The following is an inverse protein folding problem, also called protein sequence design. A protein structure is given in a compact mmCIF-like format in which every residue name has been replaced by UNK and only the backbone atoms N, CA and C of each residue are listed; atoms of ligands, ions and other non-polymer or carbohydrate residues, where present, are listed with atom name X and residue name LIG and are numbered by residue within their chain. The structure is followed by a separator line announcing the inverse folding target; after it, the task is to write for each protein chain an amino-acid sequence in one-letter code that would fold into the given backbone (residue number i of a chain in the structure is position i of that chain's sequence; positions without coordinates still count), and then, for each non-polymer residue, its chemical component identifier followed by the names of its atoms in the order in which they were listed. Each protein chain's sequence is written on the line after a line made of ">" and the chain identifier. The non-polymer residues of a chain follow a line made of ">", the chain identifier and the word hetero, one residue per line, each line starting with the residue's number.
data_IF_780467644513
#
_entry.id   IF_780467644513
#
_cell.length_a   1.000
_cell.length_b   1.000
_cell.length_c   1.000
_cell.angle_alpha   90.00
_cell.angle_beta   90.00
_cell.angle_gamma   90.00
#
_symmetry.space_group_name_H-M   'P 1'
#
loop_
_entity.id
_entity.type
_entity.pdbx_description
1 polymer ?
#
# COMPACT_ATOMS: atom_id res chain seq x y z
N UNK A 1 17.64 4.70 7.15
CA UNK A 1 17.66 6.16 6.90
C UNK A 1 17.40 7.01 8.06
N UNK A 2 17.89 8.19 7.85
CA UNK A 2 17.69 9.41 8.66
C UNK A 2 15.95 10.00 8.36
N UNK A 3 15.33 9.66 7.79
CA UNK A 3 14.04 10.44 7.70
C UNK A 3 14.25 11.51 6.67
N UNK A 4 15.49 12.01 6.09
CA UNK A 4 15.29 13.62 5.38
C UNK A 4 15.07 12.99 3.53
N UNK A 5 13.87 13.78 3.08
CA UNK A 5 13.61 13.79 2.42
C UNK A 5 14.71 14.28 1.13
N UNK A 6 14.75 13.20 0.41
CA UNK A 6 15.77 13.28 -0.86
C UNK A 6 15.04 14.21 -1.89
N UNK A 7 15.35 15.38 -2.93
CA UNK A 7 15.40 15.85 -3.60
C UNK A 7 15.45 15.42 -4.58
N UNK A 8 14.23 14.30 -5.49
CA UNK A 8 14.49 13.49 -6.77
C UNK A 8 14.40 14.56 -8.11
N UNK A 9 12.79 14.64 -8.53
CA UNK A 9 12.48 15.66 -9.83
C UNK A 9 12.62 16.95 -9.16
N UNK A 10 12.00 17.42 -7.89
CA UNK A 10 12.72 18.69 -7.86
C UNK A 10 14.24 18.95 -7.57
N UNK A 11 14.49 20.03 -7.20
CA UNK A 11 16.07 20.46 -6.25
C UNK A 11 15.57 20.72 -5.28
N UNK A 12 14.27 21.62 -5.09
CA UNK A 12 14.02 22.28 -3.32
C UNK A 12 12.84 22.34 -3.62
N UNK A 13 12.05 23.16 -2.04
CA UNK A 13 10.63 23.21 -2.23
C UNK A 13 10.47 24.67 -0.84
N UNK A 14 9.92 25.55 -1.15
CA UNK A 14 9.37 26.37 0.07
C UNK A 14 7.87 26.18 0.65
N UNK A 15 7.34 26.52 1.62
CA UNK A 15 6.28 27.08 1.78
C UNK A 15 5.95 28.33 1.48
N UNK A 16 4.88 28.77 1.59
CA UNK A 16 4.61 30.02 0.97
C UNK A 16 2.90 30.39 1.97
N UNK A 17 2.59 31.46 1.97
CA UNK A 17 1.64 32.38 2.79
C UNK A 17 0.49 32.37 1.71
N UNK A 18 -0.60 31.90 1.92
CA UNK A 18 -1.57 31.40 0.62
C UNK A 18 -2.96 32.13 0.94
N UNK A 19 -3.85 31.67 0.43
CA UNK A 19 -5.62 32.34 0.67
C UNK A 19 -6.09 31.05 -0.66
N UNK A 20 -6.99 30.07 -0.11
CA UNK A 20 -8.01 29.79 -0.67
C UNK A 20 -9.39 29.79 -0.83
N UNK A 21 -10.24 29.60 -1.54
CA UNK A 21 -11.54 30.10 -1.29
C UNK A 21 -12.32 28.63 -1.12
N UNK A 22 -12.84 29.15 0.04
CA UNK A 22 -13.82 27.51 0.46
C UNK A 22 -15.18 28.51 0.24
N UNK A 23 -16.22 27.84 -0.17
CA UNK A 23 -17.56 28.33 -0.33
C UNK A 23 -17.84 29.98 -0.80
N UNK A 24 -17.29 30.37 -1.47
CA UNK A 24 -16.57 31.98 -2.08
C UNK A 24 -16.12 32.76 -1.10
N UNK A 25 -15.58 32.27 -0.18
CA UNK A 25 -14.46 33.36 1.30
C UNK A 25 -13.50 32.67 1.17
N UNK A 26 -12.50 33.77 0.84
CA UNK A 26 -10.75 33.68 1.30
C UNK A 26 -10.99 33.25 2.33
N UNK A 27 -10.01 31.98 2.81
CA UNK A 27 -9.37 31.86 4.15
C UNK A 27 -7.79 31.62 3.90
N UNK A 28 -7.42 31.89 4.80
CA UNK A 28 -5.88 31.79 4.94
C UNK A 28 -5.62 30.21 5.29
N UNK A 29 -4.54 29.97 4.51
CA UNK A 29 -3.84 28.30 4.18
C UNK A 29 -1.99 29.08 4.20
N UNK A 30 -1.62 27.81 3.57
CA UNK A 30 -0.15 28.04 2.70
C UNK A 30 -0.28 27.19 1.76
N UNK A 31 0.58 27.73 1.08
CA UNK A 31 1.09 27.02 -0.31
C UNK A 31 2.82 26.35 -0.76
N UNK A 32 3.16 25.29 -1.35
CA UNK A 32 4.51 24.80 -1.39
C UNK A 32 4.16 25.36 -2.54
N UNK A 33 6.10 26.07 -3.08
CA UNK A 33 6.44 26.09 -4.06
C UNK A 33 7.99 24.97 -4.70
N UNK A 34 7.69 24.46 -5.72
CA UNK A 34 8.49 23.29 -5.91
C UNK A 34 9.22 23.88 -7.57
N UNK A 35 10.60 23.80 -7.34
CA UNK A 35 11.85 23.98 -7.96
C UNK A 35 12.11 22.59 -8.75
N UNK A 36 11.84 22.64 -9.82
CA UNK A 36 12.42 21.35 -10.74
C UNK A 36 13.63 21.40 -11.20
N UNK A 37 14.22 19.95 -11.52
CA UNK A 37 15.20 19.78 -12.05
C UNK A 37 15.45 20.12 -13.53
N UNK A 38 15.75 21.09 -14.22
CA UNK A 38 15.88 21.16 -15.79
C UNK A 38 16.63 20.26 -16.99
N UNK A 39 17.14 19.11 -15.89
CA UNK A 39 18.20 18.08 -17.04
C UNK A 39 17.31 16.91 -16.63
N UNK A 40 16.23 16.85 -16.39
CA UNK A 40 15.32 15.70 -16.90
C UNK A 40 14.43 15.29 -17.94
N UNK A 41 14.57 14.53 -18.21
CA UNK A 41 13.45 13.99 -19.78
C UNK A 41 13.24 12.95 -19.28
N UNK A 42 11.50 12.98 -20.41
CA UNK A 42 11.08 11.71 -20.29
C UNK A 42 12.00 10.66 -20.88
N UNK A 43 10.97 9.33 -21.25
CA UNK A 43 12.29 8.31 -21.88
C UNK A 43 11.98 8.30 -23.37
N UNK A 44 11.04 9.08 -23.96
CA UNK A 44 10.93 9.71 -25.40
C UNK A 44 11.29 10.77 -25.83
N UNK A 45 12.64 11.64 -24.71
CA UNK A 45 13.22 12.66 -24.91
C UNK A 45 12.52 13.80 -24.57
N UNK A 46 11.08 14.24 -24.49
CA UNK A 46 10.57 15.39 -24.21
C UNK A 46 11.24 15.76 -22.69
N UNK A 47 11.12 17.24 -22.80
CA UNK A 47 11.30 17.40 -21.20
C UNK A 47 10.30 17.60 -20.05
N UNK A 48 10.82 17.30 -18.86
CA UNK A 48 10.34 17.32 -17.72
C UNK A 48 10.23 18.57 -16.93
N UNK A 49 8.89 19.01 -17.15
CA UNK A 49 8.59 20.62 -16.83
C UNK A 49 7.51 20.72 -15.58
N UNK A 50 6.97 21.70 -15.63
CA UNK A 50 5.77 22.15 -14.16
C UNK A 50 4.16 21.79 -15.24
N UNK A 51 4.32 21.74 -16.37
CA UNK A 51 3.08 21.08 -16.92
C UNK A 51 3.03 19.78 -16.54
N UNK A 52 3.97 18.97 -16.81
CA UNK A 52 3.80 17.14 -16.37
C UNK A 52 3.73 17.40 -14.52
N UNK A 53 3.26 18.13 -13.78
CA UNK A 53 3.73 18.00 -12.25
C UNK A 53 1.96 18.57 -12.33
N UNK A 54 2.01 19.59 -12.80
CA UNK A 54 0.74 19.98 -13.00
C UNK A 54 -0.56 19.33 -13.55
N UNK A 55 -0.40 18.39 -14.78
CA UNK A 55 -1.03 17.68 -15.39
C UNK A 55 -1.29 16.09 -14.29
N UNK A 56 0.15 15.75 -13.20
CA UNK A 56 -0.66 14.61 -12.83
C UNK A 56 -1.30 14.86 -11.94
N UNK A 57 -1.30 15.99 -10.87
CA UNK A 57 -2.50 16.18 -10.04
C UNK A 57 -3.79 16.77 -10.80
N UNK A 58 -3.88 17.26 -11.72
CA UNK A 58 -4.89 17.73 -12.33
C UNK A 58 -5.78 16.02 -12.96
N UNK A 59 -4.85 15.22 -13.22
CA UNK A 59 -5.49 13.76 -13.33
C UNK A 59 -5.77 13.13 -12.36
N UNK A 60 -5.09 13.09 -11.61
CA UNK A 60 -6.01 12.75 -10.15
C UNK A 60 -7.41 13.60 -9.37
N UNK A 61 -7.05 14.72 -9.67
CA UNK A 61 -8.47 15.49 -9.11
C UNK A 61 -9.60 14.86 -10.40
N UNK A 62 -9.38 14.78 -11.51
CA UNK A 62 -10.37 14.18 -12.61
C UNK A 62 -11.03 12.96 -12.17
N UNK A 63 -10.05 12.09 -11.52
CA UNK A 63 -10.53 10.85 -11.01
C UNK A 63 -9.87 10.01 -9.76
N UNK A 64 -10.46 10.65 -8.98
CA UNK A 64 -9.83 10.75 -7.11
C UNK A 64 -9.70 8.90 -6.73
N UNK A 65 -10.24 8.38 -7.62
CA UNK A 65 -9.75 7.04 -7.49
C UNK A 65 -8.45 6.35 -7.90
N UNK A 66 -7.70 7.19 -8.70
CA UNK A 66 -6.42 7.19 -9.00
C UNK A 66 -5.14 7.53 -7.45
N UNK A 67 -5.78 8.21 -6.74
CA UNK A 67 -4.80 8.68 -5.39
C UNK A 67 -5.73 9.66 -4.81
N UNK A 68 -5.20 10.07 -3.49
CA UNK A 68 -6.11 10.60 -2.68
C UNK A 68 -5.04 12.08 -2.61
N UNK A 69 -3.66 11.88 -2.66
CA UNK A 69 -2.79 13.21 -2.59
C UNK A 69 -3.20 14.83 -3.28
N UNK A 70 -3.79 14.57 -4.46
CA UNK A 70 -4.36 15.75 -5.10
C UNK A 70 -5.65 16.22 -4.14
N UNK A 71 -6.71 15.67 -3.56
CA UNK A 71 -7.63 15.99 -3.09
C UNK A 71 -7.94 17.66 -2.27
N UNK A 72 -6.70 17.63 -1.45
CA UNK A 72 -6.70 19.00 -0.61
C UNK A 72 -6.10 19.92 -1.68
N UNK A 73 -5.63 19.65 -2.57
CA UNK A 73 -5.01 20.98 -3.36
C UNK A 73 -6.50 21.79 -3.75
N UNK A 74 -6.03 23.35 -3.36
CA UNK A 74 -6.82 24.16 -3.61
C UNK A 74 -6.36 24.83 -4.69
N UNK A 75 -5.47 24.95 -5.14
CA UNK A 75 -4.85 25.93 -6.87
C UNK A 75 -3.46 25.19 -6.96
N UNK A 76 -3.12 24.90 -8.52
CA UNK A 76 -1.89 24.88 -9.17
C UNK A 76 -1.82 25.76 -10.22
N UNK A 77 -0.52 26.19 -9.62
CA UNK A 77 -0.19 27.28 -10.58
C UNK A 77 1.33 27.36 -10.89
N UNK A 78 1.48 27.28 -12.12
CA UNK A 78 2.64 27.31 -13.01
C UNK A 78 3.10 28.52 -13.00
N UNK A 79 4.48 28.44 -12.51
CA UNK A 79 5.06 30.11 -12.20
C UNK A 79 5.67 30.58 -13.32
N UNK A 80 6.73 29.03 -14.12
CA UNK A 80 7.34 29.15 -15.15
C UNK A 80 7.51 27.55 -15.75
N UNK A 81 8.33 27.31 -16.86
CA UNK A 81 8.33 25.61 -16.88
C UNK A 81 9.31 24.98 -16.18
N UNK A 82 9.89 25.76 -14.71
CA UNK A 82 10.39 24.79 -13.92
C UNK A 82 10.16 25.17 -12.52
N UNK A 83 9.15 26.08 -12.40
CA UNK A 83 8.60 26.19 -10.67
C UNK A 83 6.69 26.34 -11.09
N UNK A 84 6.71 25.71 -10.10
CA UNK A 84 4.91 25.06 -9.47
C UNK A 84 4.61 25.75 -8.26
N UNK A 85 3.31 25.83 -8.03
CA UNK A 85 2.57 26.69 -6.68
C UNK A 85 1.56 25.84 -6.94
N UNK A 86 1.50 24.83 -5.42
CA UNK A 86 0.43 24.02 -5.32
C UNK A 86 0.11 24.59 -3.89
N UNK A 87 -0.98 25.52 -3.72
CA UNK A 87 -2.07 26.38 -2.71
C UNK A 87 -2.97 25.23 -2.50
N UNK A 88 -2.81 24.57 -0.89
CA UNK A 88 -3.76 23.63 -0.17
C UNK A 88 -4.85 23.96 0.43
N UNK A 89 -5.86 23.41 0.37
CA UNK A 89 -7.19 23.91 1.44
C UNK A 89 -6.73 23.58 3.19
N UNK A 90 -7.48 24.94 4.01
CA UNK A 90 -7.01 25.19 5.18
C UNK A 90 -7.03 23.78 6.08
N UNK A 91 -7.33 22.80 5.56
CA UNK A 91 -7.90 21.32 6.11
C UNK A 91 -7.11 20.20 5.33
N UNK A 92 -5.90 20.69 4.49
CA UNK A 92 -5.04 19.61 4.68
C UNK A 92 -4.13 19.04 5.49
N UNK A 93 -3.69 17.52 5.41
CA UNK A 93 -3.22 17.13 6.26
C UNK A 93 -1.67 16.90 6.67
N UNK A 94 -1.18 16.48 7.34
CA UNK A 94 0.31 16.01 7.03
C UNK A 94 0.71 15.52 5.96
N UNK A 95 -0.16 14.25 6.25
CA UNK A 95 0.10 13.20 5.01
C UNK A 95 -0.36 13.31 3.60
N UNK A 96 -0.94 14.34 3.08
CA UNK A 96 -0.91 14.85 2.02
C UNK A 96 0.28 15.60 1.41
N UNK A 97 0.56 16.32 2.42
CA UNK A 97 1.67 17.50 2.20
C UNK A 97 2.85 16.12 1.99
N UNK A 98 3.05 15.33 2.75
CA UNK A 98 4.16 14.58 2.67
C UNK A 98 3.52 13.85 1.32
N UNK A 99 2.78 13.04 0.43
CA UNK A 99 2.65 12.06 -0.40
C UNK A 99 2.24 13.35 -1.99
N UNK A 100 2.07 14.47 -1.86
CA UNK A 100 2.51 15.43 -3.05
C UNK A 100 3.92 15.62 -3.46
N UNK A 101 4.99 15.03 -2.20
CA UNK A 101 6.44 15.03 -2.89
C UNK A 101 6.77 13.84 -3.05
N UNK A 102 5.95 13.01 -2.86
CA UNK A 102 6.32 12.09 -3.06
C UNK A 102 5.57 11.11 -4.78
N UNK A 103 4.94 12.02 -5.44
CA UNK A 103 3.82 11.54 -6.05
C UNK A 103 4.38 11.16 -7.57
N UNK A 104 4.45 10.14 -7.94
CA UNK A 104 4.81 9.77 -9.62
C UNK A 104 3.91 10.52 -10.71
N UNK A 105 5.15 11.20 -11.38
CA UNK A 105 5.10 11.90 -12.96
C UNK A 105 4.27 11.47 -13.58
N UNK A 106 3.22 11.64 -14.31
CA UNK A 106 3.04 11.01 -16.01
C UNK A 106 3.45 12.28 -16.96
N UNK A 107 3.57 11.80 -17.85
CA UNK A 107 4.09 12.16 -19.36
C UNK A 107 2.84 13.31 -19.71
N UNK A 108 2.09 14.27 -20.15
CA UNK A 108 0.83 14.56 -20.37
C UNK A 108 1.20 14.65 -22.30
N UNK A 109 2.41 14.13 -22.87
CA UNK A 109 2.30 14.00 -24.32
C UNK A 109 1.52 12.80 -24.50
N UNK A 110 1.88 11.76 -23.64
CA UNK A 110 1.01 10.47 -24.01
C UNK A 110 -0.39 10.31 -23.52
N UNK A 111 -0.35 10.45 -21.90
CA UNK A 111 -1.72 10.56 -21.24
C UNK A 111 -3.18 11.77 -21.63
N UNK A 112 -2.48 13.15 -22.19
CA UNK A 112 -3.11 14.05 -23.17
C UNK A 112 -4.18 13.69 -23.78
N UNK A 113 -3.58 12.72 -24.66
CA UNK A 113 -4.37 11.92 -25.71
C UNK A 113 -5.84 11.19 -25.24
N UNK A 114 -5.90 10.87 -24.18
CA UNK A 114 -6.96 10.77 -23.61
C UNK A 114 -7.72 11.33 -22.60
N UNK A 115 -7.05 12.18 -22.06
CA UNK A 115 -7.25 12.84 -20.99
C UNK A 115 -6.67 14.60 -21.50
N UNK A 116 -7.30 15.25 -22.46
CA UNK A 116 -6.98 16.68 -23.28
C UNK A 116 -6.87 17.68 -22.15
N UNK A 117 -6.00 18.75 -22.32
CA UNK A 117 -6.21 19.27 -20.83
C UNK A 117 -6.83 21.22 -21.92
N UNK A 118 -7.60 21.76 -20.68
CA UNK A 118 -8.89 22.83 -21.06
C UNK A 118 -8.12 23.75 -20.52
N UNK A 119 -7.56 24.54 -21.24
CA UNK A 119 -7.17 26.04 -21.35
C UNK A 119 -8.06 27.29 -21.47
N UNK A 120 -7.45 28.23 -20.34
CA UNK A 120 -7.81 29.43 -20.96
C UNK A 120 -7.63 30.26 -22.41
N UNK A 121 -7.90 31.40 -22.71
CA UNK A 121 -7.25 32.09 -24.35
C UNK A 121 -5.64 32.17 -23.57
N UNK A 122 -5.45 33.09 -22.41
CA UNK A 122 -4.41 33.31 -22.25
C UNK A 122 -3.20 32.04 -21.62
N UNK A 123 -3.47 30.85 -21.81
CA UNK A 123 -2.70 29.76 -21.90
C UNK A 123 -3.01 29.23 -20.27
N UNK A 124 -3.97 29.60 -19.74
CA UNK A 124 -3.78 28.71 -18.47
C UNK A 124 -4.38 27.85 -18.49
N UNK A 125 -3.83 26.56 -17.75
CA UNK A 125 -4.71 24.94 -17.73
C UNK A 125 -5.59 25.24 -16.40
N UNK A 126 -6.65 25.07 -16.63
CA UNK A 126 -7.68 25.07 -15.94
C UNK A 126 -8.40 23.29 -15.18
N UNK A 127 -8.50 22.59 -15.86
CA UNK A 127 -8.79 20.95 -16.10
C UNK A 127 -8.53 19.99 -16.76
N UNK A 128 -8.58 18.87 -16.69
CA UNK A 128 -8.43 17.49 -17.80
C UNK A 128 -10.09 17.31 -18.43
N UNK A 129 -10.07 17.50 -19.61
CA UNK A 129 -11.61 16.66 -20.10
C UNK A 129 -11.53 15.16 -19.74
N UNK A 130 -12.55 14.58 -19.32
CA UNK A 130 -12.53 13.20 -18.79
C UNK A 130 -12.91 12.33 -20.23
N UNK A 131 -12.04 12.46 -21.11
CA UNK A 131 -12.74 11.45 -22.60
C UNK A 131 -12.48 10.12 -22.63
N UNK A 132 -11.45 9.98 -21.68
CA UNK A 132 -11.05 8.03 -21.51
C UNK A 132 -11.54 7.60 -20.05
N UNK A 133 -10.73 6.34 -20.11
CA UNK A 133 -11.17 5.73 -18.78
C UNK A 133 -9.67 5.38 -18.09
N UNK A 134 -9.10 6.02 -17.34
CA UNK A 134 -7.63 5.68 -16.87
C UNK A 134 -7.22 3.62 -16.07
N UNK A 135 -8.65 3.84 -16.07
CA UNK A 135 -8.75 2.09 -15.41
C UNK A 135 -8.59 1.07 -16.49
N UNK A 136 -8.70 1.34 -17.10
CA UNK A 136 -8.72 0.65 -18.88
C UNK A 136 -7.81 0.92 -19.74
N UNK A 137 -7.20 1.99 -19.36
CA UNK A 137 -6.31 2.26 -20.32
C UNK A 137 -4.56 1.14 -20.29
N UNK A 138 -4.73 0.49 -20.97
CA UNK A 138 -3.64 -0.67 -21.02
C UNK A 138 -1.65 -0.43 -20.97
N UNK A 139 -1.39 0.98 -21.30
CA UNK A 139 -0.59 1.65 -21.53
C UNK A 139 0.97 0.66 -22.02
N UNK A 140 0.88 0.73 -23.02
CA UNK A 140 1.34 -0.37 -23.91
C UNK A 140 2.93 0.04 -24.19
N UNK A 141 3.25 1.34 -24.04
CA UNK A 141 4.40 1.97 -24.73
C UNK A 141 4.53 3.05 -23.30
N UNK A 142 4.83 2.61 -21.99
CA UNK A 142 4.90 3.77 -20.78
C UNK A 142 6.39 4.80 -20.93
N UNK A 143 5.78 5.91 -20.94
CA UNK A 143 6.74 7.23 -20.54
C UNK A 143 6.73 7.44 -19.02
N UNK A 144 8.68 7.60 -19.01
CA UNK A 144 8.43 7.53 -17.35
C UNK A 144 10.00 8.73 -17.56
N UNK A 145 10.25 9.12 -16.15
CA UNK A 145 11.44 10.01 -16.04
C UNK A 145 12.39 9.24 -15.20
N UNK A 146 12.23 7.95 -14.87
CA UNK A 146 12.76 6.98 -14.42
C UNK A 146 13.83 6.45 -15.19
N UNK A 147 15.26 5.56 -14.73
CA UNK A 147 16.03 4.99 -15.11
C UNK A 147 15.92 3.88 -15.86
N UNK A 148 14.95 3.11 -16.06
CA UNK A 148 14.34 1.99 -16.65
C UNK A 148 13.46 2.28 -17.94
N UNK A 149 13.43 1.94 -19.04
CA UNK A 149 12.18 2.14 -19.82
C UNK A 149 11.77 0.40 -20.14
N UNK A 150 10.28 0.76 -20.59
CA UNK A 150 9.71 -0.91 -21.00
C UNK A 150 10.59 -1.80 -22.18
N UNK A 151 11.23 -2.62 -22.24
CA UNK A 151 12.02 -3.17 -23.43
C UNK A 151 10.46 -3.99 -24.17
N UNK A 152 10.42 -5.07 -23.09
CA UNK A 152 9.25 -5.91 -23.86
C UNK A 152 8.40 -6.28 -22.64
N UNK A 153 6.95 -6.77 -22.66
CA UNK A 153 6.01 -7.13 -21.79
C UNK A 153 5.87 -8.51 -22.57
N UNK A 154 5.16 -9.65 -21.07
CA UNK A 154 4.96 -11.33 -21.68
C UNK A 154 4.21 -11.12 -20.71
N UNK A 155 3.64 -12.35 -20.57
CA UNK A 155 2.79 -12.65 -19.13
C UNK A 155 4.35 -13.74 -18.25
N UNK A 156 4.92 -13.86 -19.00
CA UNK A 156 6.22 -14.88 -18.64
C UNK A 156 6.94 -13.79 -18.23
N UNK A 157 7.33 -12.94 -18.28
CA UNK A 157 8.26 -11.95 -17.95
C UNK A 157 8.31 -10.25 -18.69
N UNK A 158 8.84 -9.82 -17.33
CA UNK A 158 8.49 -8.18 -17.71
C UNK A 158 10.48 -8.11 -18.00
N UNK A 159 11.30 -6.89 -19.15
CA UNK A 159 12.18 -6.74 -19.65
C UNK A 159 12.30 -5.51 -19.80
N UNK A 160 12.99 -4.50 -18.72
CA UNK A 160 13.57 -3.01 -18.59
C UNK A 160 14.91 -3.31 -19.21
N UNK A 161 14.90 -1.92 -19.94
CA UNK A 161 16.45 -1.56 -20.27
C UNK A 161 16.67 -0.13 -19.78
N UNK A 162 18.41 0.08 -20.03
CA UNK A 162 18.17 1.34 -19.01
C UNK A 162 18.01 2.37 -20.30
N UNK A 163 17.65 3.40 -19.24
CA UNK A 163 17.23 5.10 -20.26
C UNK A 163 18.63 5.61 -20.53
N UNK A 164 18.96 5.86 -21.76
CA UNK A 164 19.98 6.40 -21.78
C UNK A 164 19.95 7.64 -21.83
N UNK A 165 18.75 8.42 -21.58
CA UNK A 165 18.70 9.62 -21.28
C UNK A 165 18.55 10.30 -19.28
N UNK A 166 18.69 9.08 -18.90
CA UNK A 166 18.52 9.24 -17.47
C UNK A 166 19.27 10.54 -17.12
N UNK A 167 18.95 11.30 -16.36
CA UNK A 167 19.68 12.64 -15.79
C UNK A 167 20.77 12.40 -14.34
N UNK A 168 20.75 11.21 -13.87
CA UNK A 168 21.57 10.93 -13.24
C UNK A 168 22.61 10.74 -13.58
N UNK A 169 24.13 11.32 -13.48
CA UNK A 169 25.25 10.79 -14.40
C UNK A 169 25.80 9.31 -13.85
N UNK A 170 26.24 8.66 -14.21
CA UNK A 170 27.06 7.49 -14.44
C UNK A 170 25.54 6.54 -14.00
N UNK A 171 24.52 6.52 -14.19
CA UNK A 171 23.01 5.64 -12.98
C UNK A 171 22.52 5.52 -14.85
N UNK A 172 21.49 4.37 -15.62
CA UNK A 172 21.89 2.96 -14.00
C UNK A 172 23.05 2.18 -14.82
N UNK A 173 23.58 1.80 -14.06
CA UNK A 173 24.93 1.13 -14.51
C UNK A 173 24.33 -0.20 -14.93
N UNK A 174 23.17 -1.10 -14.54
CA UNK A 174 22.80 -2.40 -15.09
C UNK A 174 21.93 -2.09 -16.83
N UNK A 175 22.37 -2.30 -17.69
CA UNK A 175 21.69 -2.30 -18.84
C UNK A 175 20.36 -3.17 -19.19
N UNK A 176 20.12 -4.06 -18.37
CA UNK A 176 18.97 -4.97 -18.49
C UNK A 176 18.05 -5.11 -17.37
N UNK A 177 16.98 -5.00 -17.19
CA UNK A 177 16.43 -6.11 -15.84
C UNK A 177 15.66 -6.98 -16.04
N UNK A 178 15.50 -7.65 -15.85
CA UNK A 178 14.77 -9.33 -15.93
C UNK A 178 14.07 -9.52 -14.92
N UNK A 179 12.72 -9.47 -15.00
CA UNK A 179 11.79 -10.20 -14.05
C UNK A 179 10.98 -10.71 -14.67
N UNK A 180 11.40 -12.34 -14.43
CA UNK A 180 10.51 -13.19 -14.59
C UNK A 180 9.28 -13.63 -13.82
N UNK A 181 8.18 -14.02 -14.20
CA UNK A 181 6.68 -14.10 -13.59
C UNK A 181 6.97 -15.36 -13.18
N UNK A 182 7.01 -15.68 -11.46
CA UNK A 182 6.76 -17.41 -11.08
C UNK A 182 5.49 -17.25 -10.47
N UNK A 183 4.68 -18.55 -10.33
CA UNK A 183 3.66 -18.96 -9.59
C UNK A 183 3.62 -18.44 -8.49
N UNK A 184 4.93 -18.59 -7.30
CA UNK A 184 4.25 -18.96 -6.26
C UNK A 184 6.28 -18.56 -5.77
N UNK A 185 6.12 -18.83 -4.02
CA UNK A 185 7.20 -18.63 -3.80
C UNK A 185 8.53 -19.81 -4.14
N UNK A 186 7.87 -21.01 -4.00
CA UNK A 186 8.11 -22.32 -4.44
C UNK A 186 9.75 -22.51 -5.82
N UNK A 187 8.52 -21.60 -6.90
CA UNK A 187 9.18 -21.91 -8.00
C UNK A 187 10.43 -20.57 -8.18
N UNK A 188 9.82 -19.70 -7.71
CA UNK A 188 10.88 -17.93 -7.50
C UNK A 188 12.62 -18.50 -6.65
N UNK A 189 12.21 -19.38 -5.45
CA UNK A 189 13.25 -19.91 -4.83
C UNK A 189 13.95 -21.01 -5.71
N UNK A 190 13.44 -21.68 -5.91
CA UNK A 190 14.56 -22.76 -6.71
C UNK A 190 15.10 -21.91 -7.92
N UNK A 191 14.30 -20.99 -8.37
CA UNK A 191 15.79 -20.00 -9.32
C UNK A 191 16.02 -19.34 -9.00
N UNK A 192 15.82 -18.49 -7.48
CA UNK A 192 17.47 -17.70 -6.36
C UNK A 192 18.15 -19.57 -6.69
N UNK A 193 18.12 -20.32 -6.23
CA UNK A 193 19.22 -21.23 -5.24
C UNK A 193 19.68 -21.80 -6.45
N UNK A 194 19.35 -21.96 -7.95
CA UNK A 194 19.97 -22.64 -9.59
C UNK A 194 20.22 -21.06 -9.92
N UNK A 195 20.50 -20.15 -9.22
CA UNK A 195 20.95 -19.01 -10.34
C UNK A 195 20.93 -18.33 -11.61
N UNK A 196 19.43 -18.60 -11.94
CA UNK A 196 18.53 -18.57 -12.54
C UNK A 196 17.99 -17.08 -12.72
N UNK A 197 17.93 -16.39 -11.52
CA UNK A 197 17.12 -14.92 -10.77
C UNK A 197 18.88 -14.61 -9.54
N UNK A 198 19.22 -13.28 -9.63
CA UNK A 198 19.78 -13.40 -8.82
C UNK A 198 19.40 -12.25 -7.56
N UNK A 199 18.47 -11.76 -7.64
CA UNK A 199 17.61 -11.13 -6.58
C UNK A 199 16.01 -11.20 -6.54
N UNK A 200 15.45 -11.69 -5.14
CA UNK A 200 14.34 -12.22 -4.97
C UNK A 200 13.54 -11.04 -3.88
N UNK A 201 12.35 -11.09 -3.94
CA UNK A 201 11.59 -10.84 -3.02
C UNK A 201 10.34 -11.54 -1.76
N UNK A 202 10.76 -12.65 -2.65
CA UNK A 202 9.85 -14.26 -1.80
C UNK A 202 10.09 -14.39 -0.24
N UNK A 203 9.15 -15.19 0.40
CA UNK A 203 9.58 -15.82 1.39
C UNK A 203 10.42 -17.41 1.22
N UNK A 204 11.37 -17.20 1.91
CA UNK A 204 11.81 -18.57 1.54
C UNK A 204 11.91 -18.87 3.19
N UNK A 205 11.62 -20.32 3.18
CA UNK A 205 11.59 -20.82 4.63
C UNK A 205 13.53 -21.28 4.98
N UNK A 206 13.46 -20.60 6.14
CA UNK A 206 14.87 -21.36 6.38
C UNK A 206 16.29 -20.50 5.66
N UNK A 207 15.98 -19.26 5.50
CA UNK A 207 16.92 -18.75 3.97
C UNK A 207 18.14 -18.86 4.55
N UNK A 208 18.93 -18.70 5.98
CA UNK A 208 20.04 -19.12 5.94
C UNK A 208 20.63 -20.30 6.05
N UNK A 209 19.76 -21.23 6.21
CA UNK A 209 20.07 -23.08 5.38
C UNK A 209 19.91 -23.09 4.04
N UNK A 210 18.93 -22.81 3.66
CA UNK A 210 18.55 -22.95 2.46
C UNK A 210 18.98 -22.14 1.18
N UNK A 211 19.54 -21.12 1.23
CA UNK A 211 19.94 -19.90 0.65
C UNK A 211 21.54 -19.74 1.06
N UNK A 212 21.61 -18.74 2.40
CA UNK A 212 22.95 -18.24 2.75
C UNK A 212 24.18 -19.38 2.78
N UNK A 213 23.96 -20.49 3.06
CA UNK A 213 25.06 -21.24 3.57
C UNK A 213 25.16 -21.72 2.89
N UNK A 214 25.13 -22.14 1.14
CA UNK A 214 25.08 -22.54 -0.01
C UNK A 214 26.07 -21.53 -0.36
N UNK A 215 26.48 -20.48 0.10
CA UNK A 215 27.64 -19.65 -0.62
C UNK A 215 27.49 -18.51 0.60
N UNK A 216 28.23 -18.31 1.36
CA UNK A 216 27.84 -17.19 2.48
C UNK A 216 28.88 -16.40 2.00
N UNK A 217 29.64 -16.20 1.03
CA UNK A 217 30.45 -15.28 0.24
C UNK A 217 29.83 -14.28 -0.55
N UNK A 218 28.65 -14.47 -0.87
CA UNK A 218 27.82 -13.65 -1.97
C UNK A 218 26.31 -14.57 -1.80
N UNK A 219 25.82 -15.16 -1.54
CA UNK A 219 24.63 -15.07 -0.99
C UNK A 219 24.37 -14.67 0.45
N UNK A 220 23.00 -13.01 0.22
CA UNK A 220 22.76 -12.36 1.84
C UNK A 220 21.46 -12.43 1.48
N UNK A 221 20.61 -12.03 2.64
CA UNK A 221 19.21 -11.69 2.82
C UNK A 221 19.58 -10.16 3.63
N UNK A 222 18.15 -9.52 3.60
CA UNK A 222 17.98 -8.19 4.41
C UNK A 222 16.57 -8.38 4.25
N UNK A 223 15.85 -8.01 5.72
CA UNK A 223 15.11 -7.94 6.04
C UNK A 223 14.56 -6.14 6.31
N UNK A 224 14.15 -6.04 5.45
CA UNK A 224 13.70 -4.34 5.96
C UNK A 224 13.10 -4.07 6.82
N UNK A 225 13.02 -3.05 7.59
CA UNK A 225 12.01 -2.61 8.42
C UNK A 225 10.64 -2.67 7.99
N UNK A 226 10.18 -3.71 8.10
CA UNK A 226 8.44 -3.98 7.76
C UNK A 226 7.51 -3.47 8.10
N UNK A 227 6.09 -3.59 6.89
CA UNK A 227 4.82 -3.12 7.38
C UNK A 227 4.20 -4.14 8.15
N UNK A 228 3.29 -3.31 9.28
CA UNK A 228 2.98 -4.85 10.11
C UNK A 228 1.57 -5.51 9.07
N UNK A 229 2.43 -6.71 8.85
CA UNK A 229 0.68 -7.96 8.13
C UNK A 229 -0.64 -7.54 8.83
N UNK A 230 -1.62 -7.49 7.80
CA UNK A 230 -2.87 -7.35 8.83
C UNK A 230 -3.99 -8.25 7.76
N UNK A 231 -4.76 -9.08 8.92
CA UNK A 231 -6.03 -8.90 8.21
C UNK A 231 -7.16 -8.12 8.33
N UNK A 232 -7.77 -7.66 6.73
CA UNK A 232 -8.54 -7.06 7.05
C UNK A 232 -9.97 -7.77 7.25
N UNK A 233 -10.95 -7.32 7.72
CA UNK A 233 -12.40 -7.34 7.90
C UNK A 233 -13.15 -6.38 7.12
N UNK A 234 -14.34 -7.27 6.34
CA UNK A 234 -15.57 -6.31 5.53
C UNK A 234 -16.19 -6.32 6.73
N UNK A 235 -16.38 -4.71 7.02
CA UNK A 235 -17.18 -4.23 8.26
C UNK A 235 -18.38 -4.29 7.58
N UNK A 236 -18.87 -3.97 6.49
CA UNK A 236 -20.37 -4.37 5.62
C UNK A 236 -20.86 -5.52 6.02
N UNK A 237 -20.10 -6.92 5.32
CA UNK A 237 -20.62 -8.15 5.38
C UNK A 237 -20.95 -8.53 6.89
N UNK A 238 -22.34 -8.87 7.62
CA UNK A 238 -22.38 -9.42 8.49
C UNK A 238 -21.57 -10.67 8.37
N UNK A 239 -20.97 -11.61 9.37
CA UNK A 239 -21.86 -11.16 10.99
C UNK A 239 -20.43 -9.91 10.85
N UNK A 240 -19.26 -9.70 10.16
CA UNK A 240 -18.14 -8.81 10.50
C UNK A 240 -18.55 -7.60 10.83
N UNK A 241 -19.75 -7.39 10.45
CA UNK A 241 -20.40 -5.84 11.03
C UNK A 241 -20.41 -5.72 12.58
N UNK A 242 -20.54 -6.58 13.35
CA UNK A 242 -19.98 -6.62 14.54
C UNK A 242 -18.69 -6.35 15.23
N UNK A 243 -18.21 -5.03 15.87
CA UNK A 243 -17.22 -5.15 16.24
C UNK A 243 -16.81 -6.53 17.36
N UNK A 244 -18.00 -6.40 18.08
CA UNK A 244 -17.52 -7.90 19.34
C UNK A 244 -16.96 -9.02 18.62
N UNK A 245 -17.48 -9.46 17.18
CA UNK A 245 -16.95 -10.37 16.77
C UNK A 245 -15.63 -10.58 16.37
N UNK A 246 -15.34 -9.39 15.62
CA UNK A 246 -14.05 -8.68 15.34
C UNK A 246 -12.87 -8.82 16.49
N UNK A 247 -13.50 -8.28 17.33
CA UNK A 247 -12.74 -8.49 18.84
C UNK A 247 -12.35 -9.61 18.63
N UNK A 248 -13.42 -10.21 19.18
CA UNK A 248 -13.21 -12.23 19.90
C UNK A 248 -12.27 -12.72 18.74
N UNK A 249 -12.52 -12.79 17.22
CA UNK A 249 -11.53 -12.86 15.98
C UNK A 249 -10.37 -13.29 16.64
N UNK A 250 -9.93 -11.38 16.81
CA UNK A 250 -8.69 -10.87 17.10
C UNK A 250 -8.01 -11.67 18.23
N UNK A 251 -8.56 -11.73 19.50
CA UNK A 251 -7.90 -12.31 20.58
C UNK A 251 -8.12 -13.75 20.53
N UNK A 252 -8.29 -14.39 19.53
CA UNK A 252 -8.60 -15.97 19.29
C UNK A 252 -7.07 -16.45 18.65
N UNK A 253 -6.42 -15.48 17.68
CA UNK A 253 -5.50 -15.57 17.01
C UNK A 253 -4.20 -15.95 17.81
N UNK A 254 -3.34 -17.57 17.79
CA UNK A 254 -2.13 -17.44 18.36
C UNK A 254 -1.56 -16.91 17.37
N UNK A 255 -0.54 -15.70 17.36
CA UNK A 255 0.79 -14.55 16.90
C UNK A 255 2.06 -15.67 16.70
N UNK A 256 2.04 -16.11 18.14
CA UNK A 256 3.52 -16.76 17.81
C UNK A 256 3.35 -17.98 17.33
N UNK A 257 2.24 -19.19 17.30
CA UNK A 257 2.64 -20.17 16.10
C UNK A 257 2.35 -19.34 14.77
N UNK A 258 1.68 -18.17 14.22
CA UNK A 258 1.84 -17.73 12.93
C UNK A 258 3.38 -17.65 12.87
N UNK A 259 4.08 -16.85 13.99
CA UNK A 259 5.23 -16.22 13.82
C UNK A 259 6.64 -17.23 13.63
N UNK A 260 6.26 -18.60 14.48
CA UNK A 260 7.08 -19.81 14.30
C UNK A 260 7.09 -20.79 13.33
N UNK A 261 5.78 -21.29 13.06
CA UNK A 261 5.44 -21.92 12.29
C UNK A 261 5.38 -21.28 10.89
N UNK A 262 4.24 -20.36 10.51
CA UNK A 262 4.52 -20.29 9.42
C UNK A 262 5.79 -19.06 9.01
N UNK A 263 5.98 -18.13 9.53
CA UNK A 263 6.99 -16.88 9.70
C UNK A 263 8.49 -17.15 9.38
N UNK A 264 8.79 -18.63 10.02
CA UNK A 264 9.74 -19.14 10.32
C UNK A 264 10.91 -17.98 11.65
N UNK A 265 9.98 -17.56 12.51
CA UNK A 265 11.20 -16.14 12.94
C UNK A 265 11.26 -15.21 12.62
N UNK A 266 10.83 -14.68 11.20
CA UNK A 266 11.14 -13.38 10.21
C UNK A 266 10.74 -12.39 10.66
N UNK A 267 9.42 -12.62 10.99
CA UNK A 267 8.37 -11.42 10.97
C UNK A 267 7.69 -11.07 12.35
N UNK A 268 8.11 -10.81 13.43
CA UNK A 268 7.74 -10.60 14.87
C UNK A 268 6.24 -10.48 15.33
N UNK A 269 5.62 -10.68 15.99
CA UNK A 269 4.38 -10.65 16.16
C UNK A 269 4.46 -9.43 16.46
N UNK A 270 3.20 -8.83 15.81
CA UNK A 270 2.14 -7.33 16.55
C UNK A 270 1.41 -7.62 17.19
N UNK A 271 1.87 -6.95 18.71
CA UNK A 271 1.71 -6.54 19.91
C UNK A 271 0.47 -5.88 20.08
N UNK A 272 0.17 -4.96 18.52
CA UNK A 272 -0.81 -3.74 18.90
C UNK A 272 -1.62 -4.10 18.09
N UNK A 273 -3.34 -3.72 17.95
CA UNK A 273 -4.51 -3.41 17.01
C UNK A 273 -4.27 -2.43 16.11
N UNK A 274 -3.19 -1.75 16.67
CA UNK A 274 -2.55 -0.21 15.46
C UNK A 274 -1.85 -0.77 14.63
N UNK A 275 -2.38 -0.34 13.43
CA UNK A 275 -1.42 -0.65 12.06
C UNK A 275 0.46 0.08 12.11
N UNK A 276 0.96 0.60 13.22
CA UNK A 276 2.06 0.73 13.56
C UNK A 276 3.37 -0.14 12.88
N UNK A 277 4.20 -0.02 12.32
CA UNK A 277 5.15 -0.97 12.10
C UNK A 277 6.22 -0.96 13.95
N UNK A 278 6.99 -2.06 14.46
CA UNK A 278 7.36 -2.12 15.35
C UNK A 278 8.28 -1.02 15.98
N UNK A 279 9.07 -0.71 14.94
CA UNK A 279 10.19 0.96 15.16
C UNK A 279 9.39 2.25 15.88
N UNK A 280 7.70 2.36 15.74
CA UNK A 280 7.30 3.39 16.23
C UNK A 280 6.49 3.02 17.03
N UNK A 281 6.23 2.01 17.93
CA UNK A 281 5.78 1.98 18.80
C UNK A 281 6.14 2.41 20.35
N UNK A 282 7.11 3.20 20.43
CA UNK A 282 7.84 3.83 21.12
C UNK A 282 7.90 5.33 21.55
N UNK A 283 6.76 5.77 20.60
CA UNK A 283 6.04 6.77 20.40
C UNK A 283 5.27 6.84 21.41
N UNK A 284 4.43 5.74 21.66
CA UNK A 284 2.76 5.40 22.30
C UNK A 284 3.42 5.49 23.93
N UNK A 285 2.18 5.76 24.56
CA UNK A 285 2.29 6.18 26.03
C UNK A 285 2.19 4.45 26.31
N UNK A 286 3.24 4.49 27.64
CA UNK A 286 3.10 2.69 28.20
C UNK A 286 1.52 2.03 28.74
N UNK A 287 0.67 2.49 28.78
CA UNK A 287 -0.21 2.40 29.00
C UNK A 287 -1.32 2.15 27.72
N UNK A 288 -1.22 3.01 27.04
CA UNK A 288 -1.78 2.54 25.22
C UNK A 288 -1.23 1.34 24.81
N UNK A 289 0.19 0.95 25.15
CA UNK A 289 0.90 -0.49 25.07
C UNK A 289 0.11 -1.47 25.94
N UNK A 290 0.28 -1.30 27.13
CA UNK A 290 -0.61 -2.36 27.66
C UNK A 290 -2.06 -3.13 27.58
N UNK A 291 -2.67 -1.64 27.01
CA UNK A 291 -3.95 -2.04 26.76
C UNK A 291 -4.02 -2.83 25.41
N UNK A 292 -3.25 -1.94 24.09
CA UNK A 292 -3.09 -3.25 23.10
C UNK A 292 -2.44 -4.61 23.36
N UNK A 293 -1.44 -4.71 24.30
CA UNK A 293 -0.89 -6.34 24.54
C UNK A 293 -2.09 -7.18 25.01
N UNK A 294 -3.32 -6.21 26.25
CA UNK A 294 -3.89 -7.06 26.56
C UNK A 294 -5.31 -7.44 25.60
N UNK A 295 -5.45 -6.87 25.00
CA UNK A 295 -6.23 -7.30 23.57
C UNK A 295 -5.45 -7.86 22.62
N UNK A 296 -4.18 -8.17 22.39
CA UNK A 296 -3.54 -8.94 21.74
C UNK A 296 -2.84 -10.12 21.94
N UNK A 297 -3.15 -10.74 22.79
CA UNK A 297 -2.28 -12.41 23.60
C UNK A 297 -1.08 -12.66 22.75
N UNK A 298 -0.19 -12.67 22.30
CA UNK A 298 0.84 -13.06 21.53
C UNK A 298 0.65 -15.13 21.57
N UNK A 299 0.05 -15.29 22.51
CA UNK A 299 -0.44 -16.70 22.05
C UNK A 299 -1.87 -16.96 21.92
N UNK A 300 -2.77 -15.88 21.52
CA UNK A 300 -4.30 -16.16 21.44
C UNK A 300 -4.41 -16.33 22.97
N UNK A 301 -6.08 -15.83 23.21
CA UNK A 301 -6.75 -16.24 24.59
C UNK A 301 -8.29 -16.57 24.03
N UNK A 302 -8.61 -18.15 23.39
CA UNK A 302 -9.79 -18.77 23.16
C UNK A 302 -11.17 -18.52 24.63
N UNK A 303 -10.23 -18.87 25.52
CA UNK A 303 -11.32 -18.45 26.86
C UNK A 303 -11.57 -16.93 26.67
N UNK A 304 -11.14 -16.12 26.62
CA UNK A 304 -11.46 -14.78 26.62
C UNK A 304 -12.13 -14.35 25.96
N UNK A 305 -11.98 -14.64 24.53
CA UNK A 305 -13.03 -14.63 23.33
C UNK A 305 -14.32 -15.41 23.39
N UNK A 306 -14.33 -16.34 24.19
CA UNK A 306 -15.27 -17.07 24.35
C UNK A 306 -16.13 -16.09 25.64
N UNK A 307 -15.11 -15.74 26.89
CA UNK A 307 -15.99 -14.92 27.73
C UNK A 307 -16.71 -13.82 26.94
N UNK A 308 -16.17 -13.02 26.18
CA UNK A 308 -16.48 -11.87 25.43
C UNK A 308 -17.26 -12.02 24.62
N UNK A 309 -17.37 -12.82 23.55
CA UNK A 309 -18.87 -13.38 23.10
C UNK A 309 -19.81 -13.65 23.83
N UNK A 310 -19.73 -14.80 25.02
CA UNK A 310 -21.08 -15.00 25.96
C UNK A 310 -21.69 -13.65 26.71
N UNK A 311 -20.82 -12.57 27.09
CA UNK A 311 -20.94 -11.46 27.61
C UNK A 311 -21.64 -10.90 26.81
N UNK A 312 -22.00 -10.82 25.34
CA UNK A 312 -22.48 -10.15 24.04
C UNK A 312 -23.67 -10.79 23.54
N UNK A 313 -24.20 -11.77 24.29
CA UNK A 313 -25.16 -12.90 23.90
C UNK A 313 -25.00 -13.90 22.68
N UNK A 314 -23.76 -14.00 22.33
CA UNK A 314 -23.28 -15.09 21.11
C UNK A 314 -23.11 -16.14 22.41
N UNK A 315 -23.93 -17.62 21.64
CA UNK A 315 -23.49 -18.72 22.77
C UNK A 315 -23.07 -19.79 21.26
N UNK A 316 -22.10 -20.72 21.94
CA UNK A 316 -21.53 -21.81 20.76
C UNK A 316 -22.63 -23.12 21.30
N UNK A 317 -23.28 -23.59 20.49
CA UNK A 317 -24.08 -24.93 20.26
C UNK A 317 -23.05 -25.77 19.06
N UNK A 318 -23.06 -26.90 19.76
CA UNK A 318 -22.64 -28.08 19.34
C UNK A 318 -20.90 -27.74 18.32
N UNK A 319 -20.68 -26.41 19.22
CA UNK A 319 -19.20 -26.17 18.32
C UNK A 319 -19.50 -25.54 17.07
N UNK A 320 -20.40 -24.64 16.44
CA UNK A 320 -20.88 -23.80 15.93
C UNK A 320 -21.80 -22.23 17.26
N UNK A 321 -20.80 -21.06 16.61
CA UNK A 321 -20.96 -19.82 16.89
C UNK A 321 -22.33 -19.18 16.78
N UNK A 322 -23.09 -19.29 17.61
CA UNK A 322 -24.84 -18.51 17.28
C UNK A 322 -25.08 -16.90 17.65
N UNK A 323 -25.18 -16.22 16.92
CA UNK A 323 -25.59 -14.88 17.48
C UNK A 323 -26.56 -14.46 18.17
N UNK A 324 -26.57 -13.53 18.30
CA UNK A 324 -27.47 -12.56 19.69
C UNK A 324 -28.58 -12.92 19.13
N UNK A 325 -28.80 -12.50 17.86
CA UNK A 325 -30.18 -12.52 16.78
C UNK A 325 -30.87 -14.13 17.08
N UNK A 326 -29.71 -15.33 17.58
CA UNK A 326 -30.21 -16.79 17.02
C UNK A 326 -29.91 -17.21 16.04
N UNK A 327 -29.25 -16.49 14.72
CA UNK A 327 -28.72 -16.68 13.69
C UNK A 327 -27.13 -17.66 13.67
N UNK A 328 -26.88 -18.20 13.63
CA UNK A 328 -25.62 -19.25 13.09
C UNK A 328 -24.63 -18.54 12.99
N UNK A 329 -23.47 -18.37 12.98
CA UNK A 329 -22.34 -17.49 12.14
C UNK A 329 -22.52 -18.45 11.08
N UNK A 330 -21.81 -17.82 9.86
CA UNK A 330 -22.10 -18.38 8.72
C UNK A 330 -20.64 -19.19 8.39
N UNK A 331 -20.50 -19.76 7.96
CA UNK A 331 -18.92 -20.03 6.96
C UNK A 331 -18.50 -19.24 6.64
N UNK A 332 -17.42 -18.34 6.66
CA UNK A 332 -16.52 -17.52 6.35
C UNK A 332 -15.28 -17.66 5.33
N UNK A 333 -15.01 -16.87 4.77
CA UNK A 333 -13.70 -17.19 3.76
C UNK A 333 -12.80 -16.33 4.64
N UNK A 334 -11.39 -16.98 4.22
CA UNK A 334 -10.26 -15.83 4.83
C UNK A 334 -9.09 -15.67 3.25
N UNK A 335 -8.50 -15.06 2.73
CA UNK A 335 -7.99 -15.12 1.41
C UNK A 335 -6.69 -14.07 1.36
N UNK A 336 -5.65 -14.81 1.21
CA UNK A 336 -4.21 -14.66 0.23
C UNK A 336 -3.86 -14.82 -1.21
N UNK A 337 -2.95 -14.18 -1.80
CA UNK A 337 -2.37 -14.44 -3.01
C UNK A 337 -2.09 -15.49 -3.58
N UNK A 338 -1.99 -16.65 -4.22
CA UNK A 338 -2.34 -17.98 -4.46
C UNK A 338 -0.18 -17.85 -4.65
N UNK A 339 0.37 -19.21 -4.02
CA UNK A 339 1.79 -18.97 -3.84
C UNK A 339 2.63 -18.39 -2.82
N UNK A 340 1.77 -17.42 -2.55
CA UNK A 340 2.37 -16.51 -1.24
C UNK A 340 2.65 -17.88 0.15
N UNK A 341 3.61 -18.64 0.58
CA UNK A 341 3.40 -19.78 1.00
C UNK A 341 3.04 -19.45 2.48
N UNK A 342 3.93 -18.73 2.65
CA UNK A 342 3.87 -17.80 4.53
C UNK A 342 2.56 -17.74 4.84
N UNK A 343 1.70 -16.59 3.60
CA UNK A 343 0.41 -16.17 3.92
C UNK A 343 -0.92 -17.50 4.17
N UNK A 344 -0.50 -18.40 3.17
CA UNK A 344 -1.06 -19.47 3.03
C UNK A 344 -1.01 -20.71 4.41
N UNK A 345 0.08 -20.55 4.80
CA UNK A 345 0.33 -20.66 6.33
C UNK A 345 -0.20 -20.41 7.26
N UNK A 346 -0.25 -19.45 6.98
CA UNK A 346 -0.33 -18.15 8.37
C UNK A 346 -2.49 -18.99 8.20
N UNK A 347 -2.85 -18.63 7.50
CA UNK A 347 -4.56 -18.38 6.99
C UNK A 347 -4.69 -19.97 7.58
N UNK A 348 -4.29 -21.24 7.16
CA UNK A 348 -4.49 -22.52 7.50
C UNK A 348 -4.51 -22.49 9.43
N UNK A 349 -3.50 -21.84 10.02
CA UNK A 349 -3.00 -21.43 11.47
C UNK A 349 -4.47 -20.55 11.74
N UNK A 350 -4.56 -19.22 11.87
CA UNK A 350 -5.90 -19.01 11.74
C UNK A 350 -7.16 -19.36 11.66
N UNK A 351 -7.16 -20.06 10.57
CA UNK A 351 -8.33 -21.16 10.30
C UNK A 351 -8.76 -22.07 11.64
N UNK A 352 -7.44 -22.66 12.08
CA UNK A 352 -7.40 -23.40 12.85
C UNK A 352 -7.99 -23.05 14.20
N UNK A 353 -7.54 -21.51 14.38
CA UNK A 353 -7.89 -20.59 15.86
C UNK A 353 -9.09 -20.52 15.91
N UNK A 354 -9.86 -19.99 14.85
CA UNK A 354 -11.36 -19.40 14.86
C UNK A 354 -11.97 -20.60 15.00
N UNK A 355 -11.85 -21.29 14.94
CA UNK A 355 -12.58 -22.95 14.84
C UNK A 355 -12.73 -22.97 16.49
N UNK A 356 -11.51 -22.42 17.19
CA UNK A 356 -11.94 -23.10 18.69
C UNK A 356 -12.87 -22.61 19.29
N UNK A 357 -13.42 -21.44 18.65
CA UNK A 357 -14.18 -20.39 19.25
C UNK A 357 -15.54 -20.42 18.36
N UNK A 358 -16.10 -21.70 18.13
CA UNK A 358 -16.98 -21.75 16.88
C UNK A 358 -17.39 -21.10 15.48
N UNK A 359 -16.29 -20.78 14.77
CA UNK A 359 -15.79 -19.92 13.12
C UNK A 359 -15.16 -20.71 12.97
N UNK A 360 -16.43 -20.75 11.68
CA UNK A 360 -15.56 -21.33 10.42
C UNK A 360 -15.23 -21.09 9.69
N UNK A 361 -13.73 -20.88 9.15
CA UNK A 361 -13.28 -20.28 8.11
C UNK A 361 -13.05 -20.62 6.92
N UNK A 362 -12.95 -20.67 5.15
CA UNK A 362 -12.36 -21.59 4.59
C UNK A 362 -11.50 -20.66 3.68
N UNK A 363 -9.96 -21.27 3.56
CA UNK A 363 -9.02 -20.95 2.97
C UNK A 363 -8.77 -20.49 1.34
N UNK A 364 -8.95 -19.47 1.29
CA UNK A 364 -8.90 -19.05 -0.39
C UNK A 364 -7.70 -18.47 -0.90
N UNK A 365 -6.89 -19.26 -1.85
CA UNK A 365 -5.58 -18.35 -2.48
C UNK A 365 -5.63 -18.28 -3.91
N UNK A 366 -6.52 -17.26 -4.32
CA UNK A 366 -7.06 -16.71 -5.70
C UNK A 366 -5.72 -16.34 -6.19
N UNK A 367 -5.23 -16.35 -7.26
CA UNK A 367 -4.49 -15.17 -8.17
C UNK A 367 -4.14 -13.89 -7.64
N UNK A 368 -3.29 -13.03 -7.51
CA UNK A 368 -2.85 -11.85 -6.96
C UNK A 368 -4.01 -10.59 -7.58
N UNK A 369 -4.26 -10.76 -9.05
CA UNK A 369 -5.19 -10.28 -10.12
C UNK A 369 -6.89 -9.95 -9.26
N UNK A 370 -6.97 -11.07 -8.95
CA UNK A 370 -8.13 -11.39 -8.56
C UNK A 370 -8.59 -11.52 -7.03
N UNK A 371 -7.36 -11.87 -6.26
CA UNK A 371 -7.27 -11.00 -4.82
C UNK A 371 -7.80 -9.95 -4.90
N UNK A 372 -6.75 -9.32 -5.35
CA UNK A 372 -7.08 -7.52 -5.25
C UNK A 372 -7.79 -6.97 -5.87
N UNK A 373 -8.76 -7.55 -6.86
CA UNK A 373 -9.92 -6.72 -7.39
C UNK A 373 -10.77 -6.92 -6.21
N UNK A 374 -11.18 -8.27 -5.52
CA UNK A 374 -11.75 -8.79 -4.49
C UNK A 374 -11.61 -7.59 -3.36
N UNK A 375 -10.66 -7.83 -2.94
CA UNK A 375 -10.26 -6.80 -1.57
C UNK A 375 -10.23 -4.84 -1.81
N UNK A 376 -10.31 -4.62 -3.33
CA UNK A 376 -10.83 -3.59 -4.26
C UNK A 376 -12.37 -3.16 -3.87
N UNK A 377 -12.87 -4.62 -4.24
CA UNK A 377 -14.52 -4.46 -4.31
C UNK A 377 -15.56 -4.66 -3.09
N UNK A 378 -14.87 -5.07 -2.24
CA UNK A 378 -15.17 -5.28 -0.79
C UNK A 378 -15.96 -7.11 -0.74
N UNK A 379 -15.43 -7.63 -2.10
CA UNK A 379 -16.25 -9.04 -2.96
C UNK A 379 -15.00 -9.95 -1.60
N UNK A 380 -15.21 -9.61 -0.18
CA UNK A 380 -14.36 -10.95 0.81
C UNK A 380 -15.30 -10.24 1.97
N UNK A 381 -14.84 -11.63 2.69
CA UNK A 381 -14.95 -11.62 4.79
C UNK A 381 -13.98 -10.92 4.77
N UNK A 382 -13.06 -11.47 4.84
CA UNK A 382 -11.47 -11.70 5.71
C UNK A 382 -10.48 -11.58 4.52
N UNK A 383 -9.55 -10.84 4.20
CA UNK A 383 -8.17 -10.67 3.72
C UNK A 383 -6.67 -10.42 4.35
N UNK A 384 -6.34 -11.58 3.80
CA UNK A 384 -4.47 -10.69 4.73
C UNK A 384 -4.00 -9.97 3.56
N UNK A 385 -3.41 -8.53 4.02
CA UNK A 385 -3.01 -7.45 3.49
C UNK A 385 -1.51 -6.92 3.75
N UNK A 386 -0.52 -6.07 3.14
CA UNK A 386 0.02 -5.55 3.74
C UNK A 386 -0.43 -3.91 4.07
N UNK A 387 0.38 -3.19 5.05
CA UNK A 387 0.43 -1.91 5.60
C UNK A 387 -0.19 -0.75 3.97
N UNK A 388 -1.03 -0.57 3.59
CA UNK A 388 -1.04 0.37 2.93
C UNK A 388 -0.58 1.70 2.71
N UNK A 389 -0.91 2.40 4.16
CA UNK A 389 -0.42 3.92 4.57
C UNK A 389 1.00 3.35 4.85
N UNK A 390 1.47 4.69 4.60
CA UNK A 390 3.49 4.35 5.15
C UNK A 390 3.67 6.29 5.39
N UNK A 391 4.83 6.18 6.24
CA UNK A 391 4.91 8.11 6.13
C UNK A 391 6.50 7.83 7.93
N UNK A 392 6.82 8.74 7.72
CA UNK A 392 7.87 9.23 9.04
C UNK A 392 7.50 9.06 9.89
N UNK A 393 6.19 8.72 10.45
CA UNK A 393 5.94 9.46 11.95
C UNK A 393 3.97 8.68 11.83
N UNK A 394 4.22 8.13 13.18
CA UNK A 394 3.20 7.55 13.57
C UNK A 394 1.06 8.36 13.18
N UNK A 395 1.82 9.96 12.71
CA UNK A 395 0.27 10.37 12.50
C UNK A 395 -0.24 9.66 11.06
N UNK A 396 1.17 9.63 10.60
CA UNK A 396 0.62 9.64 8.79
C UNK A 396 -0.09 8.10 9.12
N UNK A 397 0.04 7.11 9.61
CA UNK A 397 -0.62 6.29 9.39
C UNK A 397 -2.53 5.84 10.15
N UNK A 398 -2.47 7.01 11.28
CA UNK A 398 -3.65 7.49 12.01
C UNK A 398 -4.33 8.08 11.28
N UNK A 399 -3.81 8.98 9.99
CA UNK A 399 -4.19 10.23 9.07
C UNK A 399 -5.13 9.25 7.93
N UNK A 400 -3.98 8.30 7.54
CA UNK A 400 -4.39 7.32 6.62
C UNK A 400 -5.76 6.87 7.07
N UNK A 401 -5.70 6.15 8.09
CA UNK A 401 -6.59 5.04 8.31
C UNK A 401 -7.80 5.41 9.30
N UNK A 402 -7.85 6.53 10.01
CA UNK A 402 -8.86 6.76 10.59
C UNK A 402 -9.34 7.99 10.18
N UNK A 403 -8.82 8.67 9.35
CA UNK A 403 -9.49 9.56 8.91
C UNK A 403 -9.71 9.91 7.17
N UNK A 404 -9.76 8.19 6.59
CA UNK A 404 -10.21 7.79 6.13
C UNK A 404 -9.80 7.94 4.05
N UNK A 405 -8.80 8.27 4.26
CA UNK A 405 -7.78 8.49 3.43
C UNK A 405 -7.72 7.65 1.93
N UNK A 406 -7.94 6.14 2.40
CA UNK A 406 -7.87 5.04 1.66
C UNK A 406 -9.73 4.70 1.39
N UNK A 407 -10.59 5.17 0.70
CA UNK A 407 -11.91 4.70 0.03
C UNK A 407 -11.45 3.21 -0.73
N UNK A 408 -11.34 2.32 0.32
CA UNK A 408 -12.42 0.85 0.32
C UNK A 408 -13.42 0.83 0.49
N UNK A 409 -14.51 1.56 0.72
CA UNK A 409 -15.65 2.12 1.12
C UNK A 409 -16.21 2.33 -0.21
N UNK A 410 -16.63 2.04 -1.28
CA UNK A 410 -17.68 2.15 -2.19
C UNK A 410 -18.77 0.81 -1.99
#
# INVERSE_FOLDING_TARGET
>A
MNGETIPWLATNWTFTNATAYVNGKPVPTFGIVLWLRHDVYFTDGTPFNATAVWYTFALEQAYPQLGYTANDIANMTIINPYEIELIFYPWVTHFIIYTVLEQWIVDPAQWGKLFPVQQLPNGTYVALNKTGNPFTYTNPNPIGTGPYMLYSFSPQQVVLVANPHYWMPGEPRIKYLLFPAYAGNVQENAALNNGQITWAGAFEPGIQQNFVAKDPAHRYYYFAPGYPQMILFNNMRWPLTDPVLRQAIYMAINRTSLYYLAEYGYEPATLTPLPLPEQMLNVLNSSVLQMAESMAPPQGNVTAALQLLESHGYKLVNGQLIAPNGTPVPTMTIMAPAGWTDWDADLALIAQDLKQIGITVEVQTPPFSTWYNYMQTGNYWMGMIWNLIQGPAPIFYFEGYLYNYLEFSW
#
